data_IF_326818249821
#
_entry.id   IF_326818249821
#
_cell.length_a   1.000
_cell.length_b   1.000
_cell.length_c   1.000
_cell.angle_alpha   90.00
_cell.angle_beta   90.00
_cell.angle_gamma   90.00
#
_symmetry.space_group_name_H-M   'P 1'
#
loop_
_entity.id
_entity.type
_entity.pdbx_description
1 polymer ?
#
# COMPACT_ATOMS: atom_id res chain seq x y z
N UNK A 1 -24.30 -16.86 -11.17
CA UNK A 1 -24.56 -15.85 -12.22
C UNK A 1 -26.14 -15.68 -12.57
N UNK A 2 -27.64 -16.40 -11.40
CA UNK A 2 -28.86 -15.25 -11.53
C UNK A 2 -28.75 -13.89 -11.01
N UNK A 3 -27.95 -13.86 -9.55
CA UNK A 3 -27.64 -13.14 -8.76
C UNK A 3 -27.12 -11.74 -9.66
N UNK A 4 -26.20 -11.68 -10.17
CA UNK A 4 -25.70 -10.48 -11.34
C UNK A 4 -26.92 -10.00 -12.51
N UNK A 5 -27.36 -11.18 -13.16
CA UNK A 5 -28.91 -10.86 -13.68
C UNK A 5 -30.12 -9.76 -13.20
N UNK A 6 -30.23 -10.27 -11.81
CA UNK A 6 -31.25 -9.63 -11.21
C UNK A 6 -30.62 -8.25 -10.84
N UNK A 7 -29.54 -8.22 -10.76
CA UNK A 7 -28.84 -6.95 -10.16
C UNK A 7 -28.83 -5.98 -11.22
N UNK A 8 -28.68 -6.89 -12.44
CA UNK A 8 -28.51 -5.60 -14.08
C UNK A 8 -30.01 -5.31 -13.90
N UNK A 9 -31.05 -6.03 -13.93
CA UNK A 9 -32.35 -5.69 -14.12
C UNK A 9 -32.51 -4.72 -13.28
N UNK A 10 -32.58 -5.04 -11.79
CA UNK A 10 -32.33 -3.55 -10.99
C UNK A 10 -32.00 -1.94 -11.37
N UNK A 11 -30.90 -2.42 -12.09
CA UNK A 11 -29.94 -1.05 -12.30
C UNK A 11 -30.63 -0.56 -13.93
N UNK A 12 -31.43 -1.13 -13.93
CA UNK A 12 -32.59 -0.68 -15.63
C UNK A 12 -31.60 -1.14 -16.25
N UNK A 13 -30.48 -2.25 -16.61
CA UNK A 13 -29.79 -2.72 -17.73
C UNK A 13 -30.33 -3.27 -18.98
N UNK A 14 -30.58 -3.84 -20.14
CA UNK A 14 -31.21 -4.65 -20.46
C UNK A 14 -30.26 -5.87 -20.75
N UNK A 15 -31.80 -7.07 -20.95
CA UNK A 15 -31.10 -8.57 -21.01
C UNK A 15 -29.67 -8.55 -21.82
N UNK A 16 -29.69 -7.54 -23.09
CA UNK A 16 -28.68 -7.55 -24.22
C UNK A 16 -26.96 -7.51 -23.32
N UNK A 17 -27.02 -6.28 -22.78
CA UNK A 17 -26.09 -5.81 -21.78
C UNK A 17 -25.75 -6.95 -20.34
N UNK A 18 -27.13 -6.85 -19.53
CA UNK A 18 -26.72 -7.51 -18.59
C UNK A 18 -26.08 -9.46 -19.05
N UNK A 19 -26.26 -9.76 -19.90
CA UNK A 19 -25.70 -11.08 -20.71
C UNK A 19 -23.99 -10.90 -21.14
N UNK A 20 -24.03 -9.73 -21.91
CA UNK A 20 -22.64 -9.56 -21.86
C UNK A 20 -21.68 -9.04 -20.72
N UNK A 21 -21.98 -7.59 -20.01
CA UNK A 21 -21.37 -7.70 -18.77
C UNK A 21 -21.17 -8.88 -17.68
N UNK A 22 -22.17 -9.50 -17.38
CA UNK A 22 -22.18 -10.73 -16.48
C UNK A 22 -21.26 -11.57 -17.12
N UNK A 23 -20.74 -12.13 -18.00
CA UNK A 23 -19.45 -12.47 -18.30
C UNK A 23 -18.60 -11.88 -18.61
N UNK A 24 -18.13 -10.60 -18.47
CA UNK A 24 -16.93 -9.92 -18.21
C UNK A 24 -16.73 -9.97 -16.97
N UNK A 25 -17.46 -9.83 -15.85
CA UNK A 25 -17.05 -9.21 -14.53
C UNK A 25 -17.00 -10.67 -13.82
N UNK A 26 -17.85 -11.73 -14.31
CA UNK A 26 -17.54 -12.95 -14.05
C UNK A 26 -16.27 -13.15 -14.07
N UNK A 27 -15.32 -13.19 -15.49
CA UNK A 27 -14.04 -13.38 -15.41
C UNK A 27 -12.83 -12.65 -14.54
N UNK A 28 -13.17 -11.20 -14.83
CA UNK A 28 -12.50 -10.33 -14.01
C UNK A 28 -12.02 -10.37 -12.68
N UNK A 29 -13.15 -11.02 -11.88
CA UNK A 29 -13.80 -11.35 -10.89
C UNK A 29 -13.00 -12.80 -10.16
N UNK A 30 -12.99 -13.50 -10.90
CA UNK A 30 -12.45 -15.10 -10.72
C UNK A 30 -13.68 -15.86 -10.86
N UNK A 31 -14.65 -15.57 -10.84
CA UNK A 31 -15.72 -16.35 -10.50
C UNK A 31 -16.50 -17.31 -11.43
N UNK A 32 -15.53 -18.02 -12.64
CA UNK A 32 -16.43 -19.08 -13.42
C UNK A 32 -16.64 -20.11 -13.03
N UNK A 33 -15.73 -20.61 -11.97
CA UNK A 33 -16.19 -21.85 -11.18
C UNK A 33 -17.29 -21.75 -10.47
N UNK A 34 -17.74 -21.15 -9.81
CA UNK A 34 -18.85 -20.77 -8.67
C UNK A 34 -20.29 -19.68 -9.27
N UNK A 35 -20.73 -20.14 -10.49
CA UNK A 35 -21.41 -19.39 -11.33
C UNK A 35 -23.03 -20.22 -11.30
N UNK A 36 -22.86 -21.37 -10.52
CA UNK A 36 -24.08 -22.28 -10.05
C UNK A 36 -23.83 -22.36 -8.79
N UNK A 37 -23.03 -22.19 -8.36
CA UNK A 37 -23.29 -22.37 -6.60
C UNK A 37 -23.91 -20.96 -5.62
N UNK A 38 -24.49 -21.44 -4.96
CA UNK A 38 -25.60 -20.53 -3.93
C UNK A 38 -24.26 -19.90 -2.98
N UNK A 39 -24.77 -18.50 -3.08
CA UNK A 39 -23.66 -17.38 -2.24
C UNK A 39 -23.44 -17.52 -0.92
N UNK A 40 -24.36 -17.92 -0.31
CA UNK A 40 -24.40 -18.36 1.05
C UNK A 40 -22.81 -19.36 1.39
N UNK A 41 -23.00 -20.70 0.41
CA UNK A 41 -21.97 -21.35 0.60
C UNK A 41 -20.63 -20.86 -0.15
N UNK A 42 -20.63 -19.57 -0.65
CA UNK A 42 -19.03 -19.24 -0.74
C UNK A 42 -17.80 -18.57 0.62
N UNK A 43 -16.61 -18.98 -0.15
CA UNK A 43 -16.08 -18.64 1.54
C UNK A 43 -16.70 -16.70 1.09
N UNK A 44 -15.73 -16.24 2.46
CA UNK A 44 -16.10 -15.01 2.52
C UNK A 44 -15.17 -13.70 1.42
N UNK A 45 -14.34 -14.48 0.85
CA UNK A 45 -13.34 -13.79 -0.06
C UNK A 45 -14.11 -14.11 -1.36
N UNK A 46 -14.97 -15.39 -1.98
CA UNK A 46 -16.05 -15.11 -2.69
C UNK A 46 -17.05 -14.64 -3.03
N UNK A 47 -17.70 -14.31 -1.80
CA UNK A 47 -18.53 -13.31 -1.30
C UNK A 47 -18.23 -12.07 -1.81
N UNK A 48 -17.35 -11.69 -1.17
CA UNK A 48 -16.17 -10.44 -1.50
C UNK A 48 -16.43 -10.04 -2.97
N UNK A 49 -15.83 -10.55 -3.44
CA UNK A 49 -15.74 -10.58 -5.49
C UNK A 49 -16.99 -11.00 -6.03
N UNK A 50 -18.11 -11.87 -5.48
CA UNK A 50 -19.23 -11.42 -6.18
C UNK A 50 -19.86 -9.99 -5.60
N UNK A 51 -19.85 -9.29 -4.09
CA UNK A 51 -19.99 -8.33 -4.01
C UNK A 51 -19.26 -7.02 -5.14
N UNK A 52 -18.47 -7.21 -5.31
CA UNK A 52 -17.44 -6.26 -6.07
C UNK A 52 -17.82 -6.59 -8.02
N UNK A 53 -18.22 -7.65 -8.10
CA UNK A 53 -19.05 -8.31 -9.66
C UNK A 53 -20.22 -7.37 -9.64
N UNK A 54 -21.22 -7.75 -8.62
CA UNK A 54 -22.33 -6.84 -8.85
C UNK A 54 -22.10 -5.52 -9.16
N UNK A 55 -21.37 -4.91 -8.30
CA UNK A 55 -20.61 -2.83 -8.22
C UNK A 55 -20.39 -2.43 -9.92
N UNK A 56 -19.31 -3.59 -10.26
CA UNK A 56 -18.87 -2.91 -11.25
C UNK A 56 -20.04 -3.90 -12.13
N UNK A 57 -21.19 -4.24 -12.40
CA UNK A 57 -21.70 -5.10 -13.08
C UNK A 57 -22.51 -3.65 -14.17
N UNK A 58 -22.76 -2.62 -14.11
CA UNK A 58 -23.30 -1.79 -15.01
C UNK A 58 -22.45 -0.33 -14.98
N UNK A 59 -21.06 -0.34 -15.09
CA UNK A 59 -20.06 0.23 -15.73
C UNK A 59 -19.92 1.71 -14.72
N UNK A 60 -20.49 1.98 -13.13
CA UNK A 60 -20.33 2.86 -12.66
C UNK A 60 -19.26 3.83 -12.95
N UNK A 61 -18.81 4.93 -12.88
CA UNK A 61 -17.75 6.32 -13.05
C UNK A 61 -16.72 6.15 -11.89
N UNK A 62 -17.46 6.11 -10.50
CA UNK A 62 -17.13 5.99 -8.95
C UNK A 62 -17.58 4.66 -8.64
N UNK A 63 -16.31 3.92 -8.04
CA UNK A 63 -16.95 2.63 -7.20
C UNK A 63 -16.31 2.83 -5.78
N UNK A 64 -17.21 2.41 -4.60
CA UNK A 64 -17.19 2.86 -3.66
C UNK A 64 -17.12 1.00 -2.37
N UNK A 65 -15.41 1.32 -2.29
CA UNK A 65 -15.41 -0.36 -1.50
C UNK A 65 -14.95 -0.07 -0.16
N UNK A 66 -15.65 -0.87 0.62
CA UNK A 66 -16.09 -0.57 2.27
C UNK A 66 -15.28 -1.85 2.60
N UNK A 67 -13.51 -1.82 3.13
CA UNK A 67 -13.40 -2.80 3.88
C UNK A 67 -12.93 -3.71 2.98
N UNK A 68 -12.73 -4.10 1.69
CA UNK A 68 -12.85 -5.03 0.19
C UNK A 68 -11.77 -6.13 0.86
N UNK A 69 -10.98 -6.49 2.03
CA UNK A 69 -9.96 -7.35 2.56
C UNK A 69 -10.20 -7.76 3.16
N UNK A 70 -10.81 -7.37 4.47
CA UNK A 70 -11.20 -7.60 5.64
C UNK A 70 -11.50 -8.92 5.77
N UNK A 71 -10.82 -9.47 6.66
CA UNK A 71 -11.04 -11.07 7.01
C UNK A 71 -11.47 -12.04 6.30
N UNK A 72 -10.18 -12.02 5.02
CA UNK A 72 -9.72 -13.17 4.04
C UNK A 72 -8.69 -13.55 4.21
N UNK A 73 -8.47 -14.97 3.66
CA UNK A 73 -7.19 -15.58 3.74
C UNK A 73 -6.23 -14.47 2.64
N UNK A 74 -4.96 -14.89 2.98
CA UNK A 74 -3.60 -13.80 2.59
C UNK A 74 -3.78 -14.30 0.97
N UNK A 75 -3.95 -15.31 0.45
CA UNK A 75 -3.58 -15.10 -1.10
C UNK A 75 -4.60 -14.35 -1.71
N UNK A 76 -6.01 -14.58 -1.10
CA UNK A 76 -7.24 -13.80 -1.55
C UNK A 76 -7.22 -12.50 -1.71
N UNK A 77 -6.23 -12.28 -0.40
CA UNK A 77 -5.90 -10.65 0.13
C UNK A 77 -5.47 -9.92 -1.03
N UNK A 78 -3.93 -10.80 -1.71
CA UNK A 78 -3.18 -10.34 -3.21
C UNK A 78 -3.94 -10.03 -4.17
N UNK A 79 -4.86 -11.48 -4.15
CA UNK A 79 -5.50 -11.03 -5.79
C UNK A 79 -7.17 -10.12 -5.34
N UNK A 80 -7.20 -10.03 -4.41
CA UNK A 80 -8.52 -8.65 -4.41
C UNK A 80 -7.67 -7.33 -4.67
N UNK A 81 -6.62 -7.17 -4.11
CA UNK A 81 -5.62 -6.44 -4.13
C UNK A 81 -5.21 -5.73 -5.69
N UNK A 82 -4.68 -6.94 -6.84
CA UNK A 82 -4.74 -6.75 -8.08
C UNK A 82 -6.08 -6.45 -8.91
N UNK A 83 -6.96 -6.98 -8.26
CA UNK A 83 -8.36 -6.97 -9.07
C UNK A 83 -8.63 -4.93 -8.82
N UNK A 84 -8.50 -4.72 -7.29
CA UNK A 84 -9.25 -3.56 -6.99
C UNK A 84 -7.69 -2.83 -7.83
N UNK A 85 -6.86 -2.61 -8.12
CA UNK A 85 -5.49 -2.05 -9.02
C UNK A 85 -6.32 -1.66 -10.62
N UNK A 86 -6.69 -3.05 -10.80
CA UNK A 86 -7.02 -3.40 -12.26
C UNK A 86 -8.04 -2.13 -12.42
N UNK A 87 -9.30 -2.68 -11.64
CA UNK A 87 -10.89 -1.96 -11.34
C UNK A 87 -10.47 -0.07 -11.73
N UNK A 88 -8.88 0.81 -10.92
CA UNK A 88 -8.65 1.69 -10.60
C UNK A 88 -8.46 2.45 -12.35
N UNK A 89 -7.76 1.46 -13.63
CA UNK A 89 -7.47 2.13 -14.45
C UNK A 89 -8.54 2.58 -15.16
N UNK A 90 -9.88 2.57 -15.09
CA UNK A 90 -11.19 2.66 -15.60
C UNK A 90 -12.24 3.24 -14.90
N UNK A 91 -11.71 3.15 -13.69
CA UNK A 91 -12.89 3.58 -12.78
C UNK A 91 -11.81 4.85 -11.48
N UNK A 92 -12.98 5.46 -11.16
CA UNK A 92 -12.57 6.31 -9.57
C UNK A 92 -12.81 5.31 -8.66
N UNK A 93 -12.16 5.09 -7.66
CA UNK A 93 -11.89 4.62 -6.86
C UNK A 93 -11.86 5.47 -5.57
N UNK A 94 -12.96 5.01 -4.31
CA UNK A 94 -12.70 5.44 -2.84
C UNK A 94 -12.94 3.98 -2.47
N UNK A 95 -11.78 3.77 -1.58
CA UNK A 95 -11.47 2.67 -0.49
C UNK A 95 -11.84 2.86 0.96
N UNK A 96 -12.49 2.19 1.00
CA UNK A 96 -12.03 2.62 2.89
C UNK A 96 -11.12 1.52 3.73
N UNK A 97 -10.23 1.39 3.95
CA UNK A 97 -9.47 0.25 5.28
C UNK A 97 -8.84 1.28 6.57
N UNK A 98 -8.84 -0.23 7.26
CA UNK A 98 -7.75 0.07 8.99
C UNK A 98 -6.44 -0.50 8.52
N UNK A 99 -6.38 -1.33 6.99
CA UNK A 99 -4.92 -2.02 7.03
C UNK A 99 -4.09 -0.51 6.38
N UNK A 100 -3.24 -0.02 6.86
CA UNK A 100 -2.38 0.98 6.10
C UNK A 100 -1.59 0.62 5.09
N UNK A 101 -0.45 -0.92 5.59
CA UNK A 101 0.12 -0.91 4.76
C UNK A 101 -0.56 -1.23 3.01
N UNK A 102 -1.72 -1.63 3.07
CA UNK A 102 -2.53 -2.28 2.13
C UNK A 102 -3.06 -0.48 1.16
N UNK A 103 -3.43 -0.06 2.04
CA UNK A 103 -3.58 1.80 1.73
C UNK A 103 -2.56 2.15 0.91
N UNK A 104 -1.48 1.99 1.21
CA UNK A 104 0.11 2.38 0.76
C UNK A 104 0.45 2.03 -0.63
N UNK A 105 0.19 0.58 -0.99
CA UNK A 105 0.18 -0.40 -2.05
C UNK A 105 -0.98 -0.22 -3.10
N UNK A 106 -1.84 0.31 -2.72
CA UNK A 106 -3.07 0.58 -3.87
C UNK A 106 -3.53 1.89 -4.17
N UNK A 107 -3.67 2.78 -2.82
CA UNK A 107 -4.62 4.14 -3.33
C UNK A 107 -2.60 4.88 -3.50
N UNK A 108 -3.25 6.03 -4.85
CA UNK A 108 -2.88 6.95 -5.35
C UNK A 108 -2.45 7.76 -4.25
N UNK A 109 -3.34 8.46 -3.37
CA UNK A 109 -4.05 9.50 -2.77
C UNK A 109 -4.52 8.76 -1.24
N UNK A 110 -4.14 9.19 -0.47
CA UNK A 110 -4.88 9.00 1.25
C UNK A 110 -5.46 10.13 1.70
N UNK A 111 -6.87 9.77 2.18
CA UNK A 111 -7.45 10.90 3.31
C UNK A 111 -7.65 10.45 4.71
N UNK A 112 -6.81 10.96 5.30
CA UNK A 112 -6.53 10.63 6.84
C UNK A 112 -8.24 11.72 7.88
N UNK A 113 -9.02 10.68 8.33
CA UNK A 113 -10.07 11.22 8.75
C UNK A 113 -9.93 11.21 10.26
N UNK A 114 -10.19 12.21 11.50
CA UNK A 114 -9.64 11.75 12.57
C UNK A 114 -10.88 12.73 13.27
N UNK A 115 -11.83 12.12 14.43
CA UNK A 115 -13.05 12.92 14.66
C UNK A 115 -13.97 13.46 14.11
N UNK A 116 -14.10 13.38 12.55
CA UNK A 116 -15.08 13.66 11.89
C UNK A 116 -14.42 14.44 10.89
N UNK A 117 -13.34 14.93 10.98
CA UNK A 117 -12.47 15.81 10.45
C UNK A 117 -11.15 15.86 9.69
N UNK A 118 -11.40 16.30 8.31
CA UNK A 118 -9.61 15.73 7.01
C UNK A 118 -9.05 16.35 7.94
N UNK A 119 -7.60 15.40 8.43
CA UNK A 119 -6.51 15.96 8.84
C UNK A 119 -5.36 16.01 8.30
N UNK A 120 -5.50 15.37 7.08
CA UNK A 120 -4.31 15.17 6.11
C UNK A 120 -4.83 14.38 4.36
N UNK A 121 -4.34 15.04 3.25
CA UNK A 121 -4.26 14.53 2.12
C UNK A 121 -3.48 14.56 1.31
N UNK A 122 -3.21 13.46 1.02
CA UNK A 122 -1.81 13.41 -0.40
C UNK A 122 -1.56 12.09 -0.72
N UNK A 123 -0.57 12.31 -1.11
CA UNK A 123 0.34 10.88 -1.65
C UNK A 123 0.30 10.16 -0.54
N UNK A 124 0.54 8.84 -0.47
CA UNK A 124 1.10 8.03 0.67
C UNK A 124 3.02 8.41 1.26
N UNK A 125 3.95 8.72 -0.03
CA UNK A 125 4.93 8.95 0.44
C UNK A 125 5.03 10.11 0.26
N UNK A 126 4.17 11.16 0.06
CA UNK A 126 4.17 12.53 0.19
C UNK A 126 3.92 13.12 1.75
N UNK A 127 2.94 12.33 2.54
CA UNK A 127 2.78 12.11 3.70
C UNK A 127 3.69 12.15 4.72
N UNK A 128 4.37 10.59 4.15
CA UNK A 128 5.65 10.12 5.25
C UNK A 128 6.52 11.37 5.36
N UNK A 129 6.71 12.46 4.21
CA UNK A 129 7.76 13.41 3.86
C UNK A 129 7.83 14.53 4.81
N UNK A 130 6.35 14.65 4.36
CA UNK A 130 5.86 16.17 4.74
C UNK A 130 5.69 16.43 6.19
N UNK A 131 5.11 15.23 6.76
CA UNK A 131 4.37 15.06 8.20
C UNK A 131 5.64 14.76 8.87
N UNK A 132 7.20 14.46 8.61
CA UNK A 132 8.36 13.40 9.52
C UNK A 132 9.01 14.43 10.05
N UNK A 133 9.15 15.97 9.37
CA UNK A 133 9.91 17.02 9.96
C UNK A 133 11.44 16.49 10.21
N UNK A 134 11.77 15.57 9.92
CA UNK A 134 13.12 14.00 9.48
C UNK A 134 13.37 13.21 8.47
N UNK A 135 13.88 12.88 7.79
CA UNK A 135 14.11 12.22 6.52
C UNK A 135 14.93 10.64 7.51
N UNK A 136 14.78 10.18 7.10
CA UNK A 136 15.18 8.19 7.18
C UNK A 136 15.90 7.40 6.46
N UNK A 137 17.05 7.31 6.07
CA UNK A 137 17.80 6.67 5.14
C UNK A 137 18.14 4.97 5.56
N UNK A 138 18.04 4.13 4.90
CA UNK A 138 18.14 2.83 5.60
C UNK A 138 19.50 2.43 4.54
N UNK A 139 20.70 2.14 5.11
CA UNK A 139 21.75 1.48 4.89
C UNK A 139 22.19 0.49 4.70
N UNK A 140 22.54 -0.72 4.32
CA UNK A 140 23.33 -2.17 4.52
C UNK A 140 24.47 -1.84 4.08
N UNK A 141 25.53 -2.08 4.74
CA UNK A 141 27.27 -2.37 4.30
C UNK A 141 27.58 -3.33 4.94
N UNK A 142 28.62 -4.05 4.22
CA UNK A 142 29.06 -4.69 4.66
C UNK A 142 30.86 -4.13 4.61
N UNK A 143 31.19 -4.05 6.37
CA UNK A 143 32.38 -3.55 6.57
C UNK A 143 32.67 -3.86 8.12
N UNK A 144 33.62 -2.85 8.39
CA UNK A 144 33.93 -3.17 10.29
C UNK A 144 32.68 -2.18 11.07
N UNK A 145 31.98 -2.49 11.69
CA UNK A 145 30.56 -2.15 12.70
C UNK A 145 31.05 -0.43 13.30
N UNK A 146 32.21 -0.32 13.50
CA UNK A 146 32.83 0.68 14.59
C UNK A 146 33.21 1.51 13.39
N UNK A 147 33.90 1.01 12.36
CA UNK A 147 34.34 2.21 11.56
C UNK A 147 33.51 2.97 10.57
N UNK A 148 32.81 2.13 10.21
CA UNK A 148 31.26 2.78 9.61
C UNK A 148 30.95 3.71 10.39
N UNK A 149 30.31 3.34 11.38
CA UNK A 149 29.65 4.69 12.21
C UNK A 149 30.08 5.88 12.48
N UNK A 150 31.89 5.65 12.83
CA UNK A 150 32.15 6.86 13.02
C UNK A 150 32.32 7.63 11.68
N UNK A 151 32.34 6.66 10.40
CA UNK A 151 32.17 7.68 8.73
C UNK A 151 31.28 8.08 8.45
N UNK A 152 30.18 7.21 8.92
CA UNK A 152 28.56 8.01 8.23
C UNK A 152 28.05 9.02 9.65
N UNK A 153 28.51 9.03 10.55
CA UNK A 153 28.58 10.65 11.96
C UNK A 153 29.28 11.96 10.98
N UNK A 154 30.42 11.64 10.38
CA UNK A 154 30.97 12.86 10.08
C UNK A 154 30.22 13.27 9.04
N UNK A 155 29.22 12.44 7.71
CA UNK A 155 28.48 13.32 7.03
C UNK A 155 27.65 14.12 7.13
N UNK A 156 27.90 15.31 6.94
CA UNK A 156 26.91 16.46 7.22
C UNK A 156 25.44 16.03 6.65
N UNK A 157 24.49 16.30 7.79
CA UNK A 157 23.40 16.29 7.79
C UNK A 157 22.77 15.30 8.51
N UNK A 158 23.81 14.25 9.06
CA UNK A 158 23.50 12.75 9.53
C UNK A 158 23.11 13.71 11.13
N UNK A 159 22.46 13.24 11.69
CA UNK A 159 21.66 13.43 12.98
C UNK A 159 21.57 12.75 13.79
N UNK A 160 21.58 10.96 13.45
CA UNK A 160 21.36 10.05 14.67
C UNK A 160 21.48 8.98 13.73
N UNK A 161 22.41 7.52 14.24
CA UNK A 161 22.51 6.35 13.67
C UNK A 161 21.81 5.45 14.66
N UNK A 162 21.03 4.75 14.33
CA UNK A 162 20.47 3.21 15.11
C UNK A 162 21.24 2.17 13.95
N UNK A 163 21.57 1.08 14.75
CA UNK A 163 22.04 0.05 14.05
C UNK A 163 20.78 -0.80 14.17
N UNK A 164 20.37 -1.31 13.10
CA UNK A 164 19.29 -2.53 12.90
C UNK A 164 19.80 -4.10 13.20
N UNK A 165 19.69 -5.10 13.98
CA UNK A 165 19.60 -6.38 14.17
C UNK A 165 19.30 -6.93 12.66
N UNK A 166 20.55 -7.28 12.35
CA UNK A 166 20.77 -8.22 11.44
C UNK A 166 20.95 -9.80 11.43
N UNK A 167 20.14 -10.62 10.97
CA UNK A 167 20.14 -12.36 11.49
C UNK A 167 21.55 -13.12 10.29
N UNK A 168 22.17 -13.16 10.89
CA UNK A 168 23.73 -13.74 9.99
C UNK A 168 25.17 -13.11 9.46
N UNK A 169 24.92 -12.21 10.16
CA UNK A 169 26.35 -11.33 10.73
C UNK A 169 27.01 -10.80 9.57
N UNK A 170 26.74 -11.12 7.97
CA UNK A 170 27.56 -10.97 7.16
C UNK A 170 27.75 -9.18 6.45
N UNK A 171 26.27 -8.10 7.04
CA UNK A 171 26.47 -6.93 6.90
C UNK A 171 26.05 -6.12 7.85
N UNK A 172 25.98 -5.02 8.03
CA UNK A 172 25.28 -4.03 8.94
C UNK A 172 24.36 -3.30 8.38
N UNK A 173 23.07 -3.58 9.41
CA UNK A 173 22.16 -2.23 8.67
C UNK A 173 21.66 -1.21 9.49
N UNK A 174 21.82 0.12 9.20
CA UNK A 174 21.39 1.19 9.83
C UNK A 174 20.54 2.23 9.75
N UNK A 175 19.81 2.55 10.27
CA UNK A 175 18.71 3.71 10.14
C UNK A 175 19.22 4.83 10.23
N UNK A 176 19.61 5.53 9.28
CA UNK A 176 20.21 7.13 9.65
C UNK A 176 18.92 8.29 9.63
N UNK A 177 18.81 8.93 10.61
CA UNK A 177 18.05 9.91 10.99
C UNK A 177 18.86 11.44 9.98
N UNK A 178 18.30 12.40 9.11
CA UNK A 178 19.05 13.29 8.21
C UNK A 178 18.08 14.03 8.38
N UNK A 179 18.82 15.52 8.59
CA UNK A 179 17.88 16.74 8.72
C UNK A 179 17.22 17.30 7.29
N UNK A 180 16.03 17.44 7.39
CA UNK A 180 14.95 17.80 6.36
C UNK A 180 15.82 18.69 5.23
N UNK A 181 15.17 18.32 4.01
CA UNK A 181 15.55 18.76 2.34
C UNK A 181 16.74 18.37 2.31
N UNK A 182 17.51 17.60 2.71
CA UNK A 182 19.05 17.23 2.33
C UNK A 182 18.70 15.54 1.97
N UNK A 183 19.07 15.52 0.39
CA UNK A 183 19.05 13.92 0.10
C UNK A 183 20.52 14.14 -0.05
N UNK A 184 21.22 13.34 1.42
CA UNK A 184 22.40 13.11 1.56
C UNK A 184 23.08 11.45 0.87
N UNK A 185 21.86 10.55 0.25
CA UNK A 185 22.25 9.54 -0.08
C UNK A 185 23.85 9.16 -0.70
N UNK A 186 24.08 10.09 -1.89
CA UNK A 186 25.52 9.92 -2.77
C UNK A 186 26.43 10.34 -1.47
N UNK A 187 26.56 11.17 -0.89
CA UNK A 187 27.43 11.33 0.17
C UNK A 187 27.92 10.47 1.18
N UNK A 188 26.54 9.22 1.80
CA UNK A 188 26.77 8.11 2.38
C UNK A 188 27.34 6.77 1.31
N UNK A 189 26.86 7.06 0.23
CA UNK A 189 27.44 6.39 -0.72
C UNK A 189 28.82 6.24 -0.78
N UNK A 190 28.75 7.29 -1.51
CA UNK A 190 30.31 8.06 -1.54
C UNK A 190 31.73 7.67 -0.40
N UNK A 191 30.91 7.57 0.81
CA UNK A 191 31.90 7.72 1.72
C UNK A 191 31.81 5.90 2.15
N UNK A 192 31.25 4.97 1.90
CA UNK A 192 30.85 3.69 1.92
C UNK A 192 32.27 3.10 0.67
N UNK A 193 32.33 3.40 -0.30
CA UNK A 193 33.00 3.20 -1.36
C UNK A 193 34.16 3.74 -1.45
N UNK A 194 34.75 4.74 -0.69
CA UNK A 194 35.41 5.24 -0.24
C UNK A 194 37.06 4.76 0.34
N UNK A 195 35.58 4.31 1.45
CA UNK A 195 36.60 3.48 2.21
C UNK A 195 36.94 1.84 2.14
N UNK A 196 36.45 1.39 0.70
CA UNK A 196 36.32 0.02 0.51
C UNK A 196 35.20 -0.83 0.67
N UNK A 197 34.23 -0.62 1.52
CA UNK A 197 33.36 -1.34 2.20
C UNK A 197 31.99 -1.67 1.04
N UNK A 198 31.28 -2.38 0.73
CA UNK A 198 30.09 -3.21 0.48
C UNK A 198 29.41 -2.56 0.40
N UNK A 199 28.84 -1.98 -0.39
CA UNK A 199 27.53 -1.22 -0.51
C UNK A 199 26.40 -1.86 -1.07
N UNK A 200 25.62 -2.37 -0.16
CA UNK A 200 24.43 -3.82 -0.22
C UNK A 200 23.25 -2.71 -0.48
N UNK A 201 22.28 -1.88 0.00
CA UNK A 201 21.17 -1.23 0.26
C UNK A 201 21.40 0.24 0.74
N UNK A 202 20.90 0.94 -0.39
CA UNK A 202 20.88 2.81 0.26
C UNK A 202 19.19 3.37 -0.16
N UNK A 203 18.15 3.46 0.69
CA UNK A 203 16.63 3.90 0.03
C UNK A 203 16.30 4.72 1.53
N UNK A 204 15.75 5.71 0.95
CA UNK A 204 15.19 6.95 1.71
C UNK A 204 13.83 5.79 2.13
N UNK A 205 13.71 5.70 3.67
CA UNK A 205 12.57 5.39 4.57
C UNK A 205 11.89 6.65 4.93
N UNK A 206 10.69 6.92 4.13
CA UNK A 206 9.36 7.32 4.95
C UNK A 206 8.47 7.17 5.90
N UNK A 207 7.94 7.69 6.71
CA UNK A 207 7.38 7.47 8.05
C UNK A 207 5.95 6.63 6.89
N UNK A 208 5.86 5.39 7.47
CA UNK A 208 5.02 4.54 7.40
C UNK A 208 3.38 5.13 7.57
N UNK A 209 2.33 4.94 6.87
CA UNK A 209 0.94 5.68 7.26
C UNK A 209 0.74 5.24 8.94
N UNK A 210 0.87 4.01 9.07
CA UNK A 210 1.14 3.70 10.43
C UNK A 210 1.52 4.88 11.66
N UNK A 211 2.67 5.43 11.43
CA UNK A 211 3.44 6.26 11.99
C UNK A 211 2.68 7.69 11.91
N UNK A 212 2.26 7.91 10.42
CA UNK A 212 1.68 9.26 10.32
C UNK A 212 0.46 8.77 10.73
N UNK A 213 -0.42 8.21 10.98
CA UNK A 213 -1.84 8.11 11.84
C UNK A 213 -1.73 8.26 12.99
N UNK A 214 -0.94 7.72 13.46
CA UNK A 214 -0.51 8.03 15.33
C UNK A 214 -0.24 9.11 15.40
N UNK A 215 1.02 10.00 14.62
CA UNK A 215 1.26 11.54 14.95
C UNK A 215 -0.03 11.99 14.63
N UNK A 216 -0.89 11.85 13.95
CA UNK A 216 -1.91 12.96 13.44
C UNK A 216 -3.36 12.89 14.39
N UNK A 217 -3.07 11.51 15.39
CA UNK A 217 -4.16 11.05 16.08
C UNK A 217 -3.85 11.63 17.91
N UNK A 218 -2.41 11.46 18.04
CA UNK A 218 -2.17 11.22 19.42
C UNK A 218 -1.45 12.27 20.18
N UNK A 219 -0.87 13.67 19.09
CA UNK A 219 0.06 14.43 19.67
C UNK A 219 -0.99 15.41 19.54
N UNK A 220 -2.67 15.71 20.06
CA UNK A 220 -3.23 16.39 20.72
C UNK A 220 -3.41 16.72 22.33
#
# INVERSE_FOLDING_TARGET
SDYLSFMGTIRGMSSTEIKSRRSEVIDLCRLDEYQTTIIGKLSKGYRQRVGIAQAILHEPDVLILDEPTIGIDPIQVVETRQLIKDLGKDHTLILSSHILPEVSMICDRVIIIHEGQIVAIDDPINLGTNLSGIERVELEVKGPNREIINVLESVRGVEDIERIPVSGGAYHRYHITVSLGQDIRTDLASKVIENGWGLLKLQSLGMTLEEIFLRLTIEE
#
